data_IF_006980714829
#
_entry.id   IF_006980714829
#
_cell.length_a   1.000
_cell.length_b   1.000
_cell.length_c   1.000
_cell.angle_alpha   90.00
_cell.angle_beta   90.00
_cell.angle_gamma   90.00
#
_symmetry.space_group_name_H-M   'P 1'
#
loop_
_entity.id
_entity.type
_entity.pdbx_description
1 polymer ?
#
# COMPACT_ATOMS: atom_id res chain seq x y z
N UNK A 1 -10.89 36.51 52.79
CA UNK A 1 -10.00 37.27 53.18
C UNK A 1 -8.63 37.07 52.27
N UNK A 2 -7.96 37.95 52.10
CA UNK A 2 -6.76 38.59 51.43
C UNK A 2 -6.29 37.81 50.19
N UNK A 3 -5.47 38.64 49.10
CA UNK A 3 -5.04 39.80 49.39
C UNK A 3 -4.63 39.74 47.35
N UNK A 4 -4.73 40.79 46.59
CA UNK A 4 -4.19 41.00 45.39
C UNK A 4 -2.94 41.62 45.65
N UNK A 5 -2.41 41.53 43.79
CA UNK A 5 -1.36 42.02 43.57
C UNK A 5 -0.81 41.76 42.18
N UNK A 6 -1.18 42.30 41.62
CA UNK A 6 -1.00 43.56 40.34
C UNK A 6 0.82 43.93 39.57
N UNK A 7 0.78 43.14 38.86
CA UNK A 7 2.14 44.05 38.67
C UNK A 7 1.82 44.39 36.95
N UNK A 8 1.21 45.89 36.66
CA UNK A 8 1.41 46.28 35.55
C UNK A 8 2.72 46.98 34.46
N UNK A 9 3.32 46.78 34.08
CA UNK A 9 4.33 47.70 33.64
C UNK A 9 4.78 47.57 31.72
N UNK A 10 5.82 48.40 31.10
CA UNK A 10 4.48 49.25 29.74
C UNK A 10 4.85 49.52 28.64
N UNK A 11 3.81 50.38 28.09
CA UNK A 11 3.58 50.70 26.27
C UNK A 11 4.94 51.24 26.13
N UNK A 12 5.54 51.09 25.14
CA UNK A 12 6.86 52.15 24.80
C UNK A 12 5.68 52.67 23.39
N UNK A 13 5.90 54.03 23.71
CA UNK A 13 5.47 55.04 22.47
C UNK A 13 6.27 55.21 21.25
N UNK A 14 5.91 55.13 20.16
CA UNK A 14 6.66 55.66 19.36
C UNK A 14 5.67 56.91 19.04
N UNK A 15 6.57 58.14 18.93
CA UNK A 15 6.04 59.45 18.08
C UNK A 15 6.50 59.25 16.67
N UNK A 16 5.95 59.04 15.47
CA UNK A 16 5.86 59.77 14.66
C UNK A 16 5.05 60.79 13.80
N UNK A 17 5.77 62.08 13.98
CA UNK A 17 4.53 63.52 13.61
C UNK A 17 5.01 63.68 11.78
N UNK A 18 3.09 63.51 11.34
CA UNK A 18 2.55 64.68 10.74
C UNK A 18 3.07 64.98 9.77
N UNK A 19 3.24 64.38 8.17
CA UNK A 19 2.98 65.77 6.81
C UNK A 19 1.44 65.01 6.31
N UNK A 20 0.04 66.34 6.89
CA UNK A 20 -1.07 66.51 6.02
C UNK A 20 -0.72 66.96 4.75
N UNK A 21 -0.96 66.81 3.42
CA UNK A 21 -1.20 67.15 2.71
C UNK A 21 -2.84 66.71 1.91
N UNK A 22 -4.12 67.30 2.10
CA UNK A 22 -4.96 67.04 1.54
C UNK A 22 -5.64 67.75 0.31
N UNK A 23 -5.77 67.09 -0.28
CA UNK A 23 -6.03 67.95 -1.96
C UNK A 23 -7.70 67.30 -1.91
N UNK A 24 -9.16 68.18 -2.11
CA UNK A 24 -10.41 67.62 -2.49
C UNK A 24 -10.82 67.23 -4.09
N UNK A 25 -11.64 66.31 -4.26
CA UNK A 25 -11.96 65.68 -5.35
C UNK A 25 -12.91 67.24 -5.93
N UNK A 26 -13.30 66.37 -7.09
CA UNK A 26 -14.38 66.28 -7.82
C UNK A 26 -14.98 64.61 -8.75
N UNK A 27 -15.79 64.09 -9.03
CA UNK A 27 -16.34 62.76 -9.47
C UNK A 27 -16.85 62.65 -10.81
N UNK A 28 -16.10 61.85 -11.54
CA UNK A 28 -16.79 61.64 -12.88
C UNK A 28 -16.40 60.05 -13.43
N UNK A 29 -17.46 59.16 -13.00
CA UNK A 29 -17.48 58.07 -14.21
C UNK A 29 -17.17 58.14 -15.62
N UNK A 30 -16.03 57.27 -15.64
CA UNK A 30 -16.11 56.63 -16.95
C UNK A 30 -15.66 54.97 -17.15
N UNK A 31 -16.70 54.18 -16.75
CA UNK A 31 -16.34 53.21 -17.53
C UNK A 31 -16.17 52.79 -19.02
N UNK A 32 -14.81 52.51 -18.66
CA UNK A 32 -13.78 51.39 -20.18
C UNK A 32 -13.79 50.22 -19.89
N UNK A 33 -14.10 49.27 -20.92
CA UNK A 33 -13.58 47.99 -20.82
C UNK A 33 -12.39 47.75 -21.24
N UNK A 34 -11.59 47.07 -20.33
CA UNK A 34 -10.58 46.26 -20.36
C UNK A 34 -10.74 44.53 -20.40
N UNK A 35 -10.90 44.21 -21.76
CA UNK A 35 -10.79 42.70 -22.02
C UNK A 35 -9.13 42.13 -21.46
N UNK A 36 -8.84 41.80 -20.93
CA UNK A 36 -7.30 41.87 -20.14
C UNK A 36 -6.82 40.31 -19.45
N UNK A 37 -6.91 39.24 -19.94
CA UNK A 37 -6.32 38.24 -19.74
C UNK A 37 -5.81 38.15 -17.86
N UNK A 38 -6.26 37.39 -16.88
CA UNK A 38 -6.03 37.02 -15.54
C UNK A 38 -6.74 35.68 -15.63
N UNK A 39 -6.37 34.55 -16.67
CA UNK A 39 -6.23 32.93 -16.57
C UNK A 39 -5.01 32.75 -15.80
N UNK A 40 -5.00 33.33 -14.24
CA UNK A 40 -3.87 32.88 -13.18
C UNK A 40 -4.90 31.67 -12.56
N UNK A 41 -4.55 30.55 -12.11
CA UNK A 41 -4.54 29.44 -11.56
C UNK A 41 -5.88 28.21 -11.86
N UNK A 42 -6.23 27.73 -13.04
CA UNK A 42 -6.44 26.17 -13.37
C UNK A 42 -5.47 25.54 -14.70
N UNK A 43 -4.82 25.22 -14.20
CA UNK A 43 -4.63 23.80 -14.90
C UNK A 43 -3.03 22.96 -14.14
N UNK A 44 -3.06 22.53 -13.38
CA UNK A 44 -2.46 21.82 -12.72
C UNK A 44 -2.69 20.16 -11.91
N UNK A 45 -4.00 19.69 -11.78
CA UNK A 45 -4.29 18.33 -11.65
C UNK A 45 -3.51 17.39 -12.50
N UNK A 46 -3.53 17.70 -13.77
CA UNK A 46 -3.12 16.44 -14.92
C UNK A 46 -1.99 16.27 -15.20
N UNK A 47 -0.92 16.34 -14.83
CA UNK A 47 0.56 15.64 -14.60
C UNK A 47 0.28 14.65 -13.98
N UNK A 48 -0.13 14.45 -12.53
CA UNK A 48 -0.21 13.31 -11.89
C UNK A 48 -0.58 12.08 -12.86
N UNK A 49 -1.73 12.60 -13.43
CA UNK A 49 -2.56 11.28 -14.05
C UNK A 49 -2.23 10.36 -14.94
N UNK A 50 -1.27 11.61 -16.03
CA UNK A 50 -0.09 11.11 -16.91
C UNK A 50 1.03 10.23 -16.31
N UNK A 51 1.33 10.56 -15.24
CA UNK A 51 2.27 9.90 -14.58
C UNK A 51 2.40 8.21 -14.63
N UNK A 52 0.83 7.97 -13.88
CA UNK A 52 0.71 6.68 -13.60
C UNK A 52 0.52 5.92 -14.60
N UNK A 53 0.98 5.87 -15.88
CA UNK A 53 0.01 6.02 -17.40
C UNK A 53 1.76 5.30 -17.83
N UNK A 54 2.90 5.77 -17.53
CA UNK A 54 4.43 5.41 -17.45
C UNK A 54 4.94 4.50 -16.90
N UNK A 55 4.70 3.99 -15.89
CA UNK A 55 5.33 2.85 -14.92
C UNK A 55 4.35 1.74 -15.19
N UNK A 56 5.19 0.73 -15.31
CA UNK A 56 4.88 -0.99 -15.67
C UNK A 56 4.34 -1.52 -13.74
N UNK A 57 3.16 -1.84 -14.08
CA UNK A 57 2.49 -2.74 -12.89
C UNK A 57 3.58 -3.70 -12.33
N UNK A 58 3.77 -3.59 -10.69
CA UNK A 58 4.40 -4.64 -10.03
C UNK A 58 3.88 -5.50 -9.13
N UNK A 59 3.78 -6.69 -8.98
CA UNK A 59 3.61 -7.84 -8.85
C UNK A 59 4.21 -8.55 -8.39
N UNK A 60 3.50 -8.64 -6.96
CA UNK A 60 4.03 -10.21 -5.70
C UNK A 60 2.96 -10.85 -5.72
N UNK A 61 3.22 -12.32 -6.28
CA UNK A 61 2.08 -12.94 -6.34
C UNK A 61 2.52 -14.37 -5.18
N UNK A 62 1.63 -14.49 -4.11
CA UNK A 62 2.39 -15.25 -2.74
C UNK A 62 1.41 -16.33 -2.65
N UNK A 63 1.57 -17.63 -3.05
CA UNK A 63 0.59 -18.87 -3.09
C UNK A 63 1.30 -20.00 -2.06
N UNK A 64 0.82 -21.03 -1.38
CA UNK A 64 0.66 -21.92 -1.04
C UNK A 64 0.10 -22.21 0.96
N UNK A 65 0.78 -23.04 1.16
CA UNK A 65 0.36 -23.04 2.56
C UNK A 65 1.89 -23.71 3.54
N UNK A 66 2.13 -24.47 4.41
CA UNK A 66 3.34 -24.93 5.62
C UNK A 66 3.96 -25.76 4.77
N UNK A 67 2.94 -26.43 4.06
CA UNK A 67 3.02 -27.83 4.03
C UNK A 67 2.33 -28.94 2.46
N UNK A 68 2.51 -29.34 2.07
CA UNK A 68 1.82 -30.55 0.81
C UNK A 68 0.63 -30.58 0.79
N UNK A 69 0.30 -31.01 2.18
CA UNK A 69 -1.09 -31.17 2.73
C UNK A 69 -2.02 -29.74 2.71
N UNK A 70 -1.49 -28.91 2.71
CA UNK A 70 -2.23 -27.28 2.75
C UNK A 70 -1.67 -26.27 1.17
N UNK A 71 -1.34 -26.80 0.21
CA UNK A 71 -0.94 -26.71 -0.82
C UNK A 71 -2.36 -26.99 -2.22
N UNK A 72 -3.41 -26.56 -2.18
CA UNK A 72 -4.36 -27.12 -2.65
C UNK A 72 -4.38 -26.47 -4.36
N UNK A 73 -4.84 -27.12 -5.28
CA UNK A 73 -4.97 -26.72 -6.29
C UNK A 73 -5.35 -25.83 -6.46
N UNK A 74 -6.63 -25.48 -5.64
CA UNK A 74 -7.23 -23.73 -5.66
C UNK A 74 -6.39 -22.57 -5.51
N UNK A 75 -5.37 -23.00 -4.55
CA UNK A 75 -4.44 -21.61 -4.68
C UNK A 75 -3.39 -21.44 -5.59
N UNK A 76 -2.95 -22.49 -6.03
CA UNK A 76 -2.29 -22.79 -7.02
C UNK A 76 -2.95 -22.06 -8.37
N UNK A 77 -4.19 -22.66 -8.39
CA UNK A 77 -5.12 -22.13 -10.11
C UNK A 77 -5.08 -20.38 -9.61
N UNK A 78 -5.45 -19.49 -8.56
CA UNK A 78 -5.56 -18.62 -7.64
C UNK A 78 -4.55 -17.52 -8.75
N UNK A 79 -3.33 -17.92 -8.37
CA UNK A 79 -1.63 -17.28 -8.96
C UNK A 79 -2.29 -17.23 -10.33
N UNK A 80 -2.72 -18.69 -11.26
CA UNK A 80 -2.35 -18.75 -11.96
C UNK A 80 -3.12 -17.61 -13.10
N UNK A 81 -4.54 -17.56 -12.27
CA UNK A 81 -5.60 -16.47 -13.01
C UNK A 81 -4.91 -15.18 -12.68
N UNK A 82 -4.82 -14.71 -11.51
CA UNK A 82 -4.00 -13.44 -11.62
C UNK A 82 -3.32 -13.36 -12.39
N UNK A 83 -2.70 -14.33 -12.41
CA UNK A 83 -0.84 -14.00 -13.07
C UNK A 83 -0.91 -13.57 -14.64
N UNK A 84 -2.39 -14.42 -15.38
CA UNK A 84 -2.72 -14.19 -16.27
C UNK A 84 -3.99 -13.39 -16.65
N UNK A 85 -3.79 -12.32 -15.60
CA UNK A 85 -4.82 -11.03 -15.92
C UNK A 85 -3.82 -9.67 -16.21
N UNK A 86 -2.08 -10.08 -15.65
CA UNK A 86 -1.80 -9.11 -15.38
C UNK A 86 -1.19 -8.17 -17.37
N UNK A 87 -0.92 -6.88 -17.11
CA UNK A 87 -0.78 -6.47 -18.17
C UNK A 87 0.27 -6.56 -18.94
N UNK A 88 0.49 -6.68 -20.46
CA UNK A 88 1.63 -6.77 -21.02
C UNK A 88 3.07 -5.74 -20.24
N UNK A 89 3.98 -6.20 -20.06
CA UNK A 89 5.14 -5.70 -19.41
C UNK A 89 4.88 -5.52 -17.98
N UNK A 90 3.97 -5.82 -17.21
CA UNK A 90 4.23 -6.09 -15.52
C UNK A 90 5.60 -6.76 -15.16
N UNK A 91 5.87 -6.18 -13.96
CA UNK A 91 6.90 -6.96 -13.83
C UNK A 91 6.72 -7.72 -12.52
N UNK A 92 6.30 -9.21 -12.54
CA UNK A 92 5.84 -9.93 -11.79
C UNK A 92 6.55 -10.89 -11.28
N UNK A 93 6.80 -11.43 -9.77
CA UNK A 93 6.81 -12.70 -9.04
C UNK A 93 6.40 -13.48 -8.36
N UNK A 94 6.53 -14.14 -8.40
CA UNK A 94 5.81 -15.57 -8.09
C UNK A 94 5.99 -16.30 -7.07
N UNK A 95 6.26 -16.47 -5.60
CA UNK A 95 6.66 -17.44 -4.82
C UNK A 95 5.56 -18.58 -4.46
N UNK A 96 5.64 -19.46 -4.55
CA UNK A 96 4.90 -20.55 -4.43
C UNK A 96 5.40 -21.66 -3.37
N UNK A 97 4.93 -22.05 -2.93
CA UNK A 97 5.20 -23.71 -2.10
C UNK A 97 6.86 -23.81 -1.74
N UNK A 98 7.40 -24.97 -2.03
CA UNK A 98 9.24 -24.94 -1.62
C UNK A 98 9.88 -24.24 -2.93
N UNK A 99 9.37 -23.41 -3.95
CA UNK A 99 9.88 -23.46 -4.83
C UNK A 99 10.34 -23.89 -5.89
N UNK A 100 10.03 -24.99 -5.51
CA UNK A 100 10.62 -25.94 -7.38
C UNK A 100 9.39 -26.75 -8.11
N UNK A 101 9.96 -26.10 -9.43
CA UNK A 101 8.64 -26.50 -10.04
C UNK A 101 8.68 -28.51 -10.23
N UNK A 102 9.70 -29.01 -9.92
CA UNK A 102 9.36 -30.03 -10.18
C UNK A 102 8.85 -31.55 -8.96
N UNK A 103 8.78 -30.12 -7.32
CA UNK A 103 8.36 -31.05 -6.38
C UNK A 103 7.07 -31.42 -6.37
N UNK A 104 6.44 -32.94 -5.73
CA UNK A 104 5.23 -33.02 -6.11
C UNK A 104 4.22 -32.71 -4.57
N UNK A 105 4.10 -31.35 -4.56
CA UNK A 105 3.77 -30.63 -3.40
C UNK A 105 2.26 -30.25 -3.75
N UNK A 106 1.75 -30.23 -4.72
CA UNK A 106 0.04 -29.41 -4.89
C UNK A 106 -1.15 -30.41 -4.99
N UNK A 107 -1.66 -30.27 -3.76
CA UNK A 107 -3.04 -31.23 -3.07
C UNK A 107 -4.08 -31.11 -3.78
N UNK A 108 -4.48 -32.09 -4.52
CA UNK A 108 -5.62 -32.34 -5.57
C UNK A 108 -6.61 -33.54 -5.09
N UNK A 109 -7.85 -33.55 -5.06
CA UNK A 109 -8.78 -34.76 -5.14
C UNK A 109 -9.11 -35.57 -6.19
N UNK A 110 -8.77 -36.65 -6.44
CA UNK A 110 -9.18 -38.01 -7.57
C UNK A 110 -10.19 -37.94 -7.24
N UNK A 111 -10.76 -38.32 -8.47
CA UNK A 111 -12.14 -38.72 -8.85
C UNK A 111 -12.68 -39.70 -7.71
N UNK A 112 -11.77 -40.66 -7.18
CA UNK A 112 -11.68 -41.81 -5.96
C UNK A 112 -12.09 -40.96 -4.68
N UNK A 113 -11.75 -39.52 -4.75
CA UNK A 113 -12.23 -38.90 -3.96
C UNK A 113 -11.02 -38.94 -2.60
N UNK A 114 -9.66 -39.33 -3.16
CA UNK A 114 -8.25 -39.98 -2.66
C UNK A 114 -7.55 -38.11 -2.86
N UNK A 115 -7.22 -37.86 -1.69
CA UNK A 115 -5.69 -36.94 -1.70
C UNK A 115 -4.74 -37.31 -2.83
N UNK A 116 -4.17 -36.69 -3.77
CA UNK A 116 -3.01 -36.95 -4.47
C UNK A 116 -2.54 -35.55 -4.75
N UNK A 117 -1.10 -35.70 -5.23
CA UNK A 117 0.05 -34.82 -5.46
C UNK A 117 0.09 -34.93 -6.66
N UNK A 118 0.26 -33.32 -7.18
CA UNK A 118 1.18 -33.25 -8.69
C UNK A 118 2.41 -32.22 -8.32
N UNK A 119 3.47 -32.26 -9.64
CA UNK A 119 4.00 -30.79 -9.42
C UNK A 119 3.10 -29.63 -10.16
N UNK A 120 3.83 -28.48 -9.48
CA UNK A 120 3.24 -27.14 -10.06
C UNK A 120 3.04 -26.88 -10.99
N UNK A 121 1.61 -26.10 -11.81
CA UNK A 121 1.44 -25.82 -12.94
C UNK A 121 1.51 -24.28 -13.51
N UNK A 122 2.03 -24.01 -13.10
CA UNK A 122 3.09 -22.32 -13.00
C UNK A 122 3.81 -22.06 -13.81
N UNK A 123 3.75 -20.97 -14.81
CA UNK A 123 4.75 -20.52 -15.45
C UNK A 123 5.81 -20.41 -15.14
N UNK A 124 6.40 -19.52 -13.82
CA UNK A 124 7.65 -19.35 -13.26
C UNK A 124 7.34 -19.87 -11.81
N UNK A 125 8.35 -19.63 -11.28
CA UNK A 125 8.45 -19.86 -9.90
C UNK A 125 10.01 -19.15 -9.50
N UNK A 126 9.80 -18.34 -8.87
CA UNK A 126 11.07 -16.89 -8.50
C UNK A 126 11.72 -17.31 -7.27
N UNK A 127 10.85 -18.05 -6.43
CA UNK A 127 11.32 -19.08 -5.22
C UNK A 127 10.28 -19.62 -4.25
N UNK A 128 10.56 -19.81 -2.55
CA UNK A 128 9.49 -20.79 -2.14
C UNK A 128 8.82 -19.59 -1.39
N UNK A 129 7.32 -19.87 -1.14
CA UNK A 129 6.43 -18.86 -0.18
C UNK A 129 7.31 -19.06 1.02
N UNK A 130 8.09 -18.56 1.09
CA UNK A 130 9.02 -18.18 2.57
C UNK A 130 9.41 -17.01 2.93
N UNK A 131 9.27 -16.71 3.90
CA UNK A 131 9.68 -15.37 4.70
C UNK A 131 11.16 -14.80 3.87
N UNK A 132 12.45 -15.56 4.20
CA UNK A 132 13.38 -15.08 3.48
C UNK A 132 12.94 -14.98 1.76
N UNK A 133 12.40 -14.95 1.16
CA UNK A 133 11.74 -15.29 -0.37
C UNK A 133 10.70 -13.94 -0.56
N UNK A 134 10.09 -13.95 0.07
CA UNK A 134 9.36 -12.74 0.34
C UNK A 134 9.99 -11.26 0.50
N UNK A 135 10.72 -11.11 1.35
CA UNK A 135 11.89 -9.65 1.69
C UNK A 135 12.36 -9.68 0.05
N UNK A 136 12.99 -11.05 -0.42
CA UNK A 136 14.01 -10.38 -1.65
C UNK A 136 12.96 -10.31 -2.97
N UNK A 137 12.16 -10.89 -3.15
CA UNK A 137 10.91 -10.47 -3.96
C UNK A 137 10.61 -9.46 -4.02
N UNK A 138 10.05 -8.90 -3.02
CA UNK A 138 9.68 -7.35 -2.26
C UNK A 138 10.49 -6.46 -2.81
N UNK A 139 11.87 -6.44 -2.14
CA UNK A 139 13.17 -5.68 -2.87
C UNK A 139 12.97 -5.38 -4.59
N UNK A 140 12.93 -6.98 -4.78
CA UNK A 140 13.09 -7.22 -6.31
C UNK A 140 12.25 -6.03 -7.18
N UNK A 141 10.76 -6.46 -6.80
CA UNK A 141 9.66 -5.42 -7.37
C UNK A 141 9.54 -4.01 -7.08
N UNK A 142 10.71 -3.69 -6.11
CA UNK A 142 10.55 -2.42 -5.59
C UNK A 142 11.50 -1.36 -6.07
N UNK A 143 12.57 -2.20 -6.56
CA UNK A 143 14.20 -1.55 -6.65
C UNK A 143 13.95 -0.43 -7.68
N UNK A 144 13.41 -0.59 -8.67
CA UNK A 144 13.23 0.33 -10.11
C UNK A 144 12.25 1.01 -10.53
N UNK A 145 10.85 0.85 -9.49
CA UNK A 145 9.72 1.79 -10.30
C UNK A 145 9.32 2.47 -8.95
N UNK A 146 8.41 3.74 -9.31
CA UNK A 146 7.37 3.69 -8.14
C UNK A 146 6.25 3.77 -9.06
N UNK A 147 5.81 2.87 -9.90
CA UNK A 147 4.55 2.40 -10.05
C UNK A 147 3.69 1.51 -9.55
N UNK A 148 2.56 1.30 -9.58
CA UNK A 148 1.15 0.66 -8.97
C UNK A 148 2.29 -0.58 -8.52
N UNK A 149 1.51 -0.82 -6.99
CA UNK A 149 1.88 -2.46 -6.96
C UNK A 149 1.16 -3.67 -6.27
N UNK A 150 1.02 -4.66 -6.86
CA UNK A 150 -0.53 -5.43 -6.68
C UNK A 150 0.98 -6.36 -5.72
N UNK A 151 0.31 -6.19 -4.49
CA UNK A 151 0.35 -7.90 -3.26
C UNK A 151 -0.93 -8.97 -3.79
N UNK A 152 -0.24 -9.84 -3.77
CA UNK A 152 -1.28 -11.02 -4.11
C UNK A 152 -1.06 -11.86 -3.39
N UNK A 153 -1.93 -12.63 -2.64
CA UNK A 153 -1.91 -13.57 -1.37
C UNK A 153 -2.59 -14.33 -1.27
N UNK A 154 -2.83 -15.69 -1.64
CA UNK A 154 -3.85 -16.95 -1.24
C UNK A 154 -3.28 -18.34 -1.06
N UNK A 155 -3.48 -18.47 0.36
CA UNK A 155 -3.22 -19.87 0.90
C UNK A 155 -3.89 -19.92 2.40
N UNK A 156 -3.33 -19.98 3.59
CA UNK A 156 -3.83 -20.08 4.79
C UNK A 156 -3.67 -19.25 5.41
N UNK A 157 -4.15 -18.89 6.86
CA UNK A 157 -4.13 -17.58 7.48
C UNK A 157 -4.31 -18.22 8.91
N UNK A 158 -4.27 -17.14 10.13
CA UNK A 158 -4.71 -17.32 11.28
C UNK A 158 -5.02 -16.07 12.41
N UNK A 159 -5.16 -16.30 13.80
CA UNK A 159 -4.85 -15.53 13.80
C UNK A 159 -3.73 -14.88 14.78
N UNK A 160 -3.62 -13.92 15.04
CA UNK A 160 -2.15 -13.71 15.77
C UNK A 160 -1.79 -14.61 17.26
N UNK A 161 -0.52 -14.60 17.24
CA UNK A 161 -0.16 -15.82 18.44
C UNK A 161 -0.79 -15.42 19.49
N UNK A 162 -1.47 -14.38 19.97
CA UNK A 162 -1.78 -14.21 20.88
C UNK A 162 -3.47 -14.31 21.40
N UNK A 163 -3.96 -14.98 20.34
CA UNK A 163 -5.35 -14.95 20.21
C UNK A 163 -6.55 -13.93 19.99
N UNK A 164 -5.63 -12.94 18.97
CA UNK A 164 -6.27 -11.56 18.80
C UNK A 164 -6.33 -11.51 17.30
N UNK A 165 -6.82 -10.69 17.07
CA UNK A 165 -7.54 -10.15 15.57
C UNK A 165 -6.26 -9.49 15.05
N UNK A 166 -5.49 -8.42 15.18
CA UNK A 166 -4.78 -7.45 14.97
C UNK A 166 -3.40 -7.70 14.17
N UNK A 167 -2.76 -8.67 14.51
CA UNK A 167 -1.79 -9.14 14.06
C UNK A 167 -1.68 -10.43 13.07
N UNK A 168 -3.23 -10.65 12.80
CA UNK A 168 -2.99 -12.05 11.58
C UNK A 168 -1.72 -11.88 10.83
N UNK A 169 -2.08 -13.67 11.01
CA UNK A 169 -0.44 -14.76 10.30
C UNK A 169 -1.41 -15.07 8.35
N UNK A 170 -0.21 -14.71 7.81
CA UNK A 170 -0.57 -15.94 6.47
C UNK A 170 0.24 -16.75 6.41
N UNK A 171 0.01 -18.26 6.55
CA UNK A 171 0.84 -19.19 6.68
C UNK A 171 1.71 -19.23 5.62
N UNK A 172 3.54 -19.23 5.82
CA UNK A 172 4.07 -19.74 4.81
C UNK A 172 4.80 -21.24 4.80
N UNK A 173 5.50 -21.55 3.54
CA UNK A 173 5.92 -22.77 3.44
C UNK A 173 7.10 -22.99 4.62
N UNK A 174 6.99 -24.13 5.23
CA UNK A 174 8.40 -24.62 6.04
C UNK A 174 7.81 -24.03 7.58
N UNK A 175 6.61 -23.55 8.05
CA UNK A 175 6.31 -22.43 9.39
C UNK A 175 6.46 -21.24 9.35
N UNK A 176 6.97 -20.80 8.40
CA UNK A 176 7.26 -19.17 8.55
C UNK A 176 6.23 -18.42 8.20
N UNK A 177 5.83 -17.79 8.85
CA UNK A 177 4.21 -16.38 8.57
C UNK A 177 4.67 -15.29 8.39
N UNK A 178 3.74 -14.74 8.07
CA UNK A 178 3.58 -12.92 7.63
C UNK A 178 3.15 -12.52 8.43
N UNK A 179 2.90 -11.54 9.21
CA UNK A 179 2.23 -10.83 9.86
C UNK A 179 1.52 -9.56 9.09
N UNK A 180 0.45 -8.55 9.81
CA UNK A 180 -0.13 -7.49 9.18
C UNK A 180 1.26 -6.66 9.57
N UNK A 181 1.52 -6.64 10.57
CA UNK A 181 2.70 -5.60 11.33
C UNK A 181 3.67 -5.59 10.35
N UNK A 182 4.31 -7.03 10.15
CA UNK A 182 5.70 -7.12 9.35
C UNK A 182 5.51 -6.72 7.48
N UNK A 183 3.91 -6.49 7.30
CA UNK A 183 3.46 -6.76 5.53
C UNK A 183 3.57 -5.25 5.51
N UNK A 184 3.21 -4.62 7.08
CA UNK A 184 2.89 -3.17 6.76
C UNK A 184 4.40 -2.33 7.06
N UNK A 185 5.47 -3.27 7.59
CA UNK A 185 6.97 -2.64 7.78
C UNK A 185 7.45 -2.75 6.18
N UNK A 186 6.96 -3.83 5.13
CA UNK A 186 7.48 -3.72 3.94
C UNK A 186 7.02 -2.99 3.44
N UNK A 187 5.76 -2.17 3.47
CA UNK A 187 4.67 -1.47 2.69
C UNK A 187 5.35 0.55 3.30
N UNK A 188 5.71 0.49 4.35
CA UNK A 188 6.48 1.60 5.05
C UNK A 188 7.44 2.09 4.47
N UNK A 189 8.45 1.02 3.78
CA UNK A 189 9.45 1.37 3.15
C UNK A 189 9.42 1.97 1.74
N UNK A 190 7.96 2.01 1.44
CA UNK A 190 7.86 2.63 -0.34
C UNK A 190 7.99 3.99 -0.64
N UNK A 191 8.06 4.47 -1.26
CA UNK A 191 7.95 6.09 -1.66
C UNK A 191 6.29 6.44 -1.53
N UNK A 192 6.45 7.84 -0.83
CA UNK A 192 5.22 8.14 -0.18
C UNK A 192 4.14 8.54 -1.53
N UNK A 193 3.01 8.27 -1.43
CA UNK A 193 2.22 7.94 -2.13
C UNK A 193 2.40 7.11 -3.42
N UNK A 194 2.79 5.63 -3.01
CA UNK A 194 3.09 4.09 -3.78
C UNK A 194 1.74 3.79 -3.80
N UNK A 195 1.31 3.83 -5.02
CA UNK A 195 -0.08 3.11 -5.05
C UNK A 195 0.11 1.82 -4.73
N UNK A 196 -0.68 0.91 -3.61
CA UNK A 196 -0.25 -0.43 -3.19
C UNK A 196 -1.86 -0.97 -2.80
N UNK A 197 -2.01 -2.43 -3.67
CA UNK A 197 -3.25 -2.80 -3.79
C UNK A 197 -2.87 -4.08 -3.12
N UNK A 198 -3.66 -4.49 -2.13
CA UNK A 198 -3.77 -5.56 -1.60
C UNK A 198 -4.73 -6.60 -1.54
N UNK A 199 -4.75 -7.74 -1.73
CA UNK A 199 -5.30 -8.97 -1.88
C UNK A 199 -4.88 -10.16 -1.18
N UNK A 200 -5.87 -10.64 -0.34
CA UNK A 200 -5.59 -11.62 0.91
C UNK A 200 -6.81 -12.86 0.85
N UNK A 201 -6.61 -14.04 0.29
CA UNK A 201 -7.25 -14.86 -0.18
C UNK A 201 -7.15 -15.97 0.78
N UNK A 202 -7.66 -16.21 1.86
CA UNK A 202 -7.32 -16.69 3.09
C UNK A 202 -8.53 -16.46 4.30
N UNK A 203 -8.24 -17.36 4.85
CA UNK A 203 -9.16 -17.20 6.37
C UNK A 203 -8.52 -16.43 7.29
N UNK A 204 -8.89 -15.18 8.37
CA UNK A 204 -8.57 -14.41 8.99
C UNK A 204 -8.00 -13.20 8.24
N UNK A 205 -8.41 -13.02 6.69
CA UNK A 205 -7.78 -11.98 5.96
C UNK A 205 -8.52 -10.70 6.30
N UNK A 206 -9.88 -10.62 7.18
CA UNK A 206 -9.74 -9.51 7.76
C UNK A 206 -8.98 -8.21 8.71
N UNK A 207 -8.37 -9.63 9.51
CA UNK A 207 -6.98 -8.71 10.28
C UNK A 207 -6.05 -7.72 9.18
N UNK A 208 -5.49 -8.28 7.66
CA UNK A 208 -5.38 -7.61 7.20
C UNK A 208 -5.51 -6.25 6.78
N UNK A 209 -7.00 -5.53 7.17
CA UNK A 209 -7.32 -4.63 6.96
C UNK A 209 -6.29 -3.28 7.78
N UNK A 210 -6.16 -4.01 8.86
CA UNK A 210 -5.46 -3.00 9.14
C UNK A 210 -3.99 -2.41 8.59
N UNK A 211 -3.69 -3.04 7.74
CA UNK A 211 -2.60 -2.35 6.88
C UNK A 211 -3.65 -0.77 6.50
N UNK A 212 -4.24 -0.50 6.51
CA UNK A 212 -4.43 1.17 6.62
C UNK A 212 -4.36 2.19 7.51
N UNK A 213 -3.88 1.66 8.82
CA UNK A 213 -3.12 2.31 9.60
C UNK A 213 -1.84 2.26 10.10
N UNK A 214 -0.83 2.81 10.52
CA UNK A 214 0.61 3.10 10.18
C UNK A 214 1.25 1.80 11.44
N UNK A 215 2.15 1.23 10.82
CA UNK A 215 2.49 -0.15 11.60
C UNK A 215 1.86 -1.00 11.60
N UNK A 216 0.41 -0.75 10.57
CA UNK A 216 -0.38 -1.95 10.85
C UNK A 216 -1.18 -2.28 12.21
N UNK A 217 -1.16 -1.39 12.63
CA UNK A 217 -1.87 -1.01 13.99
C UNK A 217 -3.25 -0.17 14.80
N UNK A 218 -4.19 -1.39 14.49
CA UNK A 218 -5.43 -0.34 14.70
C UNK A 218 -6.03 0.98 15.51
N UNK A 219 -5.14 1.30 16.20
CA UNK A 219 -5.38 2.12 17.01
C UNK A 219 -4.46 3.26 16.79
N UNK A 220 -3.61 3.19 15.46
CA UNK A 220 -2.68 3.87 14.47
C UNK A 220 -3.89 5.13 14.45
N UNK A 221 -3.04 6.01 13.45
CA UNK A 221 -3.48 7.26 12.40
C UNK A 221 -3.42 6.38 11.21
N UNK A 222 -4.71 6.77 10.34
CA UNK A 222 -4.79 6.00 8.91
C UNK A 222 -3.50 6.37 7.89
N UNK A 223 -3.05 5.95 7.06
CA UNK A 223 -2.37 6.11 6.65
C UNK A 223 -2.40 6.49 4.90
N UNK A 224 -2.22 7.54 4.78
CA UNK A 224 -2.53 8.29 3.15
C UNK A 224 -1.67 7.34 2.19
N UNK A 225 -2.08 6.41 1.27
CA UNK A 225 -1.08 5.50 0.34
C UNK A 225 -2.18 5.50 -1.16
N UNK A 226 -3.03 6.34 -1.23
CA UNK A 226 -3.95 6.32 -2.50
C UNK A 226 -3.29 7.63 -3.40
#
# INVERSE_FOLDING_TARGET
MSAQADTRRPRHKRRIDSLTIIALLPPALLLLLLPGTLAYGMLRPQQHILALRASPLRALLVGGGPDPAHNQVAIESNIRYVHHLLPAGAISRILFTDGNPRSVNVQYEAASGHTLYRRPRLPALDGPSRLASFDTAFRAVTAHSSGPLLLYFTGHGGPAANGGYDNNEYDMWGGDLLTVKRLAAHIDTLPPRTPVVVVMVECFSGGFGNLLFAGGDPDGPVTDKD
#
